data_IF_125729255075
#
_entry.id   IF_125729255075
#
_cell.length_a   1.000
_cell.length_b   1.000
_cell.length_c   1.000
_cell.angle_alpha   90.00
_cell.angle_beta   90.00
_cell.angle_gamma   90.00
#
_symmetry.space_group_name_H-M   'P 1'
#
loop_
_entity.id
_entity.type
_entity.pdbx_description
1 polymer ?
#
# COMPACT_ATOMS: atom_id res chain seq x y z
N UNK A 1 -5.44 -10.46 -1.53
CA UNK A 1 -5.97 -9.82 -0.24
C UNK A 1 -4.64 -9.61 0.92
N UNK A 2 -5.05 -8.52 0.80
CA UNK A 2 -3.52 -7.90 2.20
C UNK A 2 -4.55 -7.75 3.67
N UNK A 3 -4.07 -8.63 4.68
CA UNK A 3 -4.81 -8.98 5.71
C UNK A 3 -4.33 -8.79 6.89
N UNK A 4 -3.17 -7.97 6.83
CA UNK A 4 -2.42 -7.15 8.28
C UNK A 4 -1.07 -6.24 7.73
N UNK A 5 -0.77 -5.24 8.44
CA UNK A 5 -0.09 -4.92 8.16
C UNK A 5 1.20 -4.87 9.31
N UNK A 6 2.13 -4.87 9.14
CA UNK A 6 3.68 -4.72 10.33
C UNK A 6 3.77 -3.02 10.36
N UNK A 7 3.76 -2.26 9.54
CA UNK A 7 4.04 -0.79 9.69
C UNK A 7 2.56 -0.05 9.38
N UNK A 8 2.59 0.68 10.83
CA UNK A 8 1.30 2.15 10.91
C UNK A 8 1.42 3.04 9.77
N UNK A 9 2.43 3.42 9.32
CA UNK A 9 2.33 4.21 7.91
C UNK A 9 2.12 3.91 6.44
N UNK A 10 2.41 1.91 7.00
CA UNK A 10 1.82 1.43 5.67
C UNK A 10 -0.04 1.62 5.93
N UNK A 11 0.04 0.99 6.50
CA UNK A 11 -1.73 1.06 7.06
C UNK A 11 -2.35 2.36 6.66
N UNK A 12 -1.53 3.36 7.43
CA UNK A 12 -2.42 4.71 6.84
C UNK A 12 -2.50 5.08 5.50
N UNK A 13 -1.55 4.72 4.42
CA UNK A 13 -1.36 5.01 3.30
C UNK A 13 -1.95 4.16 2.47
N UNK A 14 -2.31 2.82 3.05
CA UNK A 14 -3.34 1.67 2.34
C UNK A 14 -4.92 2.13 2.92
N UNK A 15 -5.10 2.83 3.87
CA UNK A 15 -6.37 3.41 4.04
C UNK A 15 -6.49 5.07 3.26
N UNK A 16 -5.71 5.52 2.75
CA UNK A 16 -5.12 7.08 2.35
C UNK A 16 -4.78 8.15 3.15
N UNK A 17 -5.11 7.93 4.63
CA UNK A 17 -4.63 8.78 5.11
C UNK A 17 -3.36 9.07 4.88
N UNK A 18 -2.86 10.81 4.91
CA UNK A 18 -1.36 10.97 4.72
C UNK A 18 -0.77 10.70 5.52
N UNK A 19 0.77 10.38 5.31
CA UNK A 19 1.70 9.87 6.24
C UNK A 19 2.78 11.03 6.06
N UNK A 20 3.59 11.78 8.01
CA UNK A 20 4.12 12.59 7.60
C UNK A 20 5.69 11.96 7.20
N UNK A 21 5.38 10.87 7.22
CA UNK A 21 7.07 9.61 6.96
C UNK A 21 7.61 9.58 6.03
N UNK A 22 6.72 9.99 4.84
CA UNK A 22 6.98 9.67 3.53
C UNK A 22 6.54 10.90 2.38
N UNK A 23 7.44 11.40 1.53
CA UNK A 23 6.85 12.58 0.25
C UNK A 23 5.69 11.71 -0.21
N UNK A 24 4.42 12.94 -0.65
CA UNK A 24 3.66 12.63 -1.30
C UNK A 24 3.59 11.93 -2.49
N UNK A 25 4.39 11.69 -2.97
CA UNK A 25 4.42 11.01 -4.69
C UNK A 25 4.89 9.59 -3.97
N UNK A 26 5.71 9.34 -2.96
CA UNK A 26 6.28 7.87 -2.59
C UNK A 26 4.90 7.27 -2.02
N UNK A 27 4.19 7.53 -1.25
CA UNK A 27 2.61 7.69 -0.94
C UNK A 27 1.66 6.99 -2.04
N UNK A 28 1.44 7.75 -2.61
CA UNK A 28 0.48 7.48 -3.67
C UNK A 28 1.31 6.41 -4.86
N UNK A 29 2.74 6.22 -4.97
CA UNK A 29 3.23 5.08 -5.86
C UNK A 29 2.61 3.84 -4.66
N UNK A 30 3.33 3.69 -3.50
CA UNK A 30 2.89 2.52 -2.66
C UNK A 30 1.83 2.60 -2.52
N UNK A 31 0.51 3.61 -2.34
CA UNK A 31 -0.89 3.41 -2.58
C UNK A 31 -1.27 2.19 -3.51
N UNK A 32 -0.86 2.37 -4.79
CA UNK A 32 -0.84 2.00 -5.88
C UNK A 32 -0.61 0.10 -6.04
N UNK A 33 0.41 0.33 -5.66
CA UNK A 33 1.67 -1.04 -5.73
C UNK A 33 0.57 -2.33 -4.20
N UNK A 34 0.58 -1.37 -3.21
CA UNK A 34 -0.52 -2.06 -2.20
C UNK A 34 -1.89 -2.82 -3.09
N UNK A 35 -2.72 -1.88 -4.10
CA UNK A 35 -3.75 -2.49 -4.36
C UNK A 35 -3.41 -3.44 -5.51
N UNK A 36 -2.74 -3.42 -5.87
CA UNK A 36 -2.08 -4.64 -7.25
C UNK A 36 -1.73 -5.62 -6.08
N UNK A 37 -0.81 -5.47 -5.14
CA UNK A 37 -0.72 -6.90 -4.50
C UNK A 37 -1.80 -7.55 -3.60
N UNK A 38 -2.73 -6.40 -3.08
CA UNK A 38 -4.48 -6.84 -2.97
C UNK A 38 -5.36 -7.84 -3.51
N UNK A 39 -5.23 -7.40 -4.69
CA UNK A 39 -5.98 -7.98 -5.96
C UNK A 39 -5.26 -9.11 -6.77
N UNK A 40 -3.84 -9.47 -6.62
CA UNK A 40 -3.19 -10.51 -7.33
C UNK A 40 -3.67 -12.05 -6.66
N UNK A 41 -3.93 -12.76 -7.74
CA UNK A 41 -5.00 -14.06 -7.20
C UNK A 41 -3.36 -14.79 -7.35
N UNK A 42 -2.54 -14.47 -7.95
CA UNK A 42 -1.26 -15.58 -8.37
C UNK A 42 0.05 -14.51 -7.90
N UNK A 43 1.02 -14.81 -8.04
CA UNK A 43 2.11 -14.45 -7.91
C UNK A 43 2.74 -14.01 -9.02
N UNK A 44 2.68 -14.32 -9.75
CA UNK A 44 3.04 -13.99 -11.15
C UNK A 44 1.80 -12.72 -12.08
N UNK A 45 1.13 -12.71 -11.30
CA UNK A 45 -0.47 -11.45 -11.87
C UNK A 45 0.70 -10.32 -11.90
N UNK A 46 0.64 -9.07 -12.80
CA UNK A 46 1.17 -7.90 -13.50
C UNK A 46 1.33 -6.84 -12.45
#
# INVERSE_FOLDING_TARGET
MIKSFISKETEKIWEGNFSKEYPNHIQNIARQKLRMLNNSFNLMDP
#
